data_IF_487091732967
#
_entry.id   IF_487091732967
#
_cell.length_a   1.000
_cell.length_b   1.000
_cell.length_c   1.000
_cell.angle_alpha   90.00
_cell.angle_beta   90.00
_cell.angle_gamma   90.00
#
_symmetry.space_group_name_H-M   'P 1'
#
loop_
_entity.id
_entity.type
_entity.pdbx_description
1 polymer ?
#
# COMPACT_ATOMS: atom_id res chain seq x y z
N UNK A 1 -20.40 -4.22 -11.74
CA UNK A 1 -19.69 -4.33 -10.64
C UNK A 1 -18.48 -3.91 -11.60
N UNK A 2 -17.11 -3.00 -11.24
CA UNK A 2 -16.22 -2.75 -11.89
C UNK A 2 -15.31 -3.66 -11.10
N UNK A 3 -14.02 -4.56 -11.94
CA UNK A 3 -13.27 -5.31 -11.46
C UNK A 3 -11.58 -4.52 -11.50
N UNK A 4 -11.09 -4.26 -10.51
CA UNK A 4 -9.79 -3.97 -10.20
C UNK A 4 -8.41 -5.34 -10.43
N UNK A 5 -7.66 -4.67 -10.44
CA UNK A 5 -6.05 -5.88 -10.29
C UNK A 5 -5.11 -5.04 -9.71
N UNK A 6 -5.03 -5.70 -8.75
CA UNK A 6 -3.91 -5.44 -7.76
C UNK A 6 -2.36 -5.51 -8.32
N UNK A 7 -1.56 -5.04 -8.77
CA UNK A 7 -0.46 -5.23 -9.63
C UNK A 7 1.05 -5.13 -9.27
N UNK A 8 0.64 -4.98 -7.26
CA UNK A 8 1.82 -4.56 -6.04
C UNK A 8 0.94 -4.72 -5.47
N UNK A 9 1.87 -5.09 -3.79
CA UNK A 9 1.09 -4.90 -2.81
C UNK A 9 2.57 -4.35 -1.85
N UNK A 10 2.94 -3.31 -1.94
CA UNK A 10 4.09 -2.77 -0.84
C UNK A 10 3.84 -2.10 0.66
N UNK A 11 5.15 -2.19 1.40
CA UNK A 11 5.39 -2.00 2.67
C UNK A 11 6.34 -1.51 3.38
N UNK A 12 6.73 -0.98 4.32
CA UNK A 12 7.48 -0.32 4.96
C UNK A 12 7.41 -0.44 6.68
N UNK A 13 8.45 -1.06 7.20
CA UNK A 13 8.90 -1.43 8.74
C UNK A 13 8.95 0.24 9.35
N UNK A 14 9.17 1.10 9.03
CA UNK A 14 9.63 2.02 9.50
C UNK A 14 8.99 3.51 8.53
N UNK A 15 8.62 4.83 8.93
CA UNK A 15 8.29 5.84 7.66
C UNK A 15 9.34 6.39 7.35
N UNK A 16 9.12 7.34 6.13
CA UNK A 16 10.51 7.91 5.25
C UNK A 16 11.67 7.15 5.03
N UNK A 17 11.18 6.04 4.51
CA UNK A 17 12.20 5.13 4.28
C UNK A 17 10.98 4.37 2.74
N UNK A 18 11.87 4.14 1.96
CA UNK A 18 11.10 3.19 0.53
C UNK A 18 10.72 1.93 0.66
N UNK A 19 9.46 1.76 0.46
CA UNK A 19 8.58 0.40 0.34
C UNK A 19 9.47 -0.40 -0.28
N UNK A 20 9.23 -1.61 -0.16
CA UNK A 20 9.06 -2.93 -1.15
C UNK A 20 8.18 -3.95 -1.29
N UNK A 21 8.29 -4.51 -2.31
CA UNK A 21 6.75 -4.96 -2.95
C UNK A 21 7.23 -6.44 -1.85
N UNK A 22 5.75 -7.06 -1.23
CA UNK A 22 5.28 -8.37 -0.98
C UNK A 22 4.60 -8.91 -2.16
N UNK A 23 4.34 -10.09 -1.76
CA UNK A 23 3.77 -11.06 -2.78
C UNK A 23 2.17 -11.27 -2.37
N UNK A 24 1.98 -11.22 -0.38
CA UNK A 24 0.23 -10.79 0.17
C UNK A 24 1.00 -10.41 1.69
N UNK A 25 -0.29 -9.83 1.27
CA UNK A 25 -0.35 -8.80 2.91
C UNK A 25 -1.79 -9.01 3.83
N UNK A 26 -2.07 -9.13 4.86
CA UNK A 26 -3.18 -9.04 5.96
C UNK A 26 -3.54 -7.76 6.05
N UNK A 27 -4.73 -7.52 5.67
CA UNK A 27 -5.81 -5.45 6.41
C UNK A 27 -6.11 -6.56 7.33
N UNK A 28 -5.75 -5.31 8.64
CA UNK A 28 -6.20 -5.42 9.64
C UNK A 28 -7.52 -4.36 9.80
N UNK A 29 -8.79 -4.87 10.39
CA UNK A 29 -9.68 -3.61 10.54
C UNK A 29 -9.48 -2.46 11.57
N UNK A 30 -9.68 -1.34 10.96
CA UNK A 30 -9.02 -0.41 12.21
C UNK A 30 -8.02 0.08 11.90
N UNK A 31 -6.79 -0.63 10.90
CA UNK A 31 -5.34 -0.29 10.84
C UNK A 31 -4.47 -0.54 10.64
N UNK A 32 -5.05 -1.02 9.13
CA UNK A 32 -4.37 -0.99 7.83
C UNK A 32 -3.42 -2.23 7.72
N UNK A 33 -2.41 -2.18 6.80
CA UNK A 33 -1.44 -3.16 6.12
C UNK A 33 -0.93 -3.81 7.37
N UNK A 34 -1.17 -5.00 7.75
CA UNK A 34 -0.12 -5.59 8.90
C UNK A 34 1.58 -5.48 8.43
N UNK A 35 2.29 -4.62 9.33
CA UNK A 35 3.83 -4.50 9.28
C UNK A 35 3.98 -3.31 8.30
N UNK A 36 2.82 -2.23 7.76
CA UNK A 36 3.33 -1.08 7.58
C UNK A 36 3.39 0.16 8.76
N UNK A 37 4.60 0.68 8.55
CA UNK A 37 5.02 2.02 9.26
C UNK A 37 3.88 2.98 9.48
N UNK A 38 2.88 2.87 8.65
CA UNK A 38 1.59 3.58 8.40
C UNK A 38 0.27 2.96 9.04
N UNK A 39 0.46 1.68 9.42
CA UNK A 39 -0.86 1.39 10.45
C UNK A 39 -0.60 1.77 11.09
N UNK A 40 -2.53 1.82 11.88
CA UNK A 40 -2.90 2.22 13.44
C UNK A 40 -4.31 2.76 13.05
N UNK A 41 -4.74 3.31 14.55
CA UNK A 41 -6.11 3.67 13.92
C UNK A 41 -6.43 5.41 13.79
N UNK A 42 -6.54 5.81 12.51
CA UNK A 42 -6.50 6.90 11.94
C UNK A 42 -7.24 6.97 10.78
N UNK A 43 -7.58 7.88 9.65
CA UNK A 43 -7.96 7.95 8.33
C UNK A 43 -7.31 7.45 7.05
N UNK A 44 -5.99 6.95 7.37
CA UNK A 44 -5.17 6.93 5.82
C UNK A 44 -4.80 5.58 6.08
N UNK A 45 -5.27 4.25 6.35
CA UNK A 45 -4.63 3.24 6.49
C UNK A 45 -4.01 2.22 5.27
N UNK A 46 -4.83 3.04 4.20
CA UNK A 46 -3.92 2.17 2.98
C UNK A 46 -4.04 3.28 1.78
N UNK A 47 -2.84 3.58 1.37
CA UNK A 47 -2.95 3.85 0.29
C UNK A 47 -2.80 3.12 -1.48
N UNK A 48 -3.69 3.44 -2.04
CA UNK A 48 -3.64 3.46 -3.78
C UNK A 48 -3.39 4.32 -4.28
N UNK A 49 -2.53 3.62 -5.57
CA UNK A 49 -2.11 4.14 -6.77
C UNK A 49 -2.25 3.85 -7.89
N UNK A 50 -2.70 4.09 -8.99
CA UNK A 50 -3.21 3.48 -10.14
C UNK A 50 -1.54 3.57 -10.42
N UNK A 51 -1.53 2.54 -11.43
CA UNK A 51 -0.71 1.73 -12.47
C UNK A 51 0.27 3.01 -13.33
N UNK A 52 -1.23 3.53 -14.31
CA UNK A 52 -0.40 4.91 -15.19
C UNK A 52 0.15 5.69 -14.37
N UNK A 53 -0.15 6.11 -12.85
CA UNK A 53 0.42 7.31 -12.31
C UNK A 53 2.21 6.44 -11.82
N UNK A 54 2.02 5.67 -11.24
CA UNK A 54 3.41 5.10 -11.18
C UNK A 54 4.13 4.92 -12.74
N UNK A 55 3.77 4.48 -14.08
CA UNK A 55 4.62 5.00 -15.34
C UNK A 55 5.11 6.30 -15.30
N UNK A 56 3.92 6.84 -15.09
CA UNK A 56 4.50 8.70 -15.40
C UNK A 56 5.14 9.36 -14.74
N UNK A 57 5.39 8.63 -13.36
CA UNK A 57 5.98 8.86 -12.22
C UNK A 57 8.01 8.67 -12.38
N UNK A 58 8.00 7.30 -13.30
CA UNK A 58 9.57 6.46 -13.98
C UNK A 58 10.03 7.03 -15.23
N UNK A 59 9.21 7.44 -16.10
CA UNK A 59 9.34 8.07 -17.24
C UNK A 59 9.81 9.42 -17.25
#
# INVERSE_FOLDING_TARGET
>A
MRQGVIRAICVSSARGTEKHEITQGRLVENWGLEGDAHGGDWHRQISLLSLARVEAFNA
#
